data_IF_087647165764
#
_entry.id   IF_087647165764
#
_cell.length_a   1.000
_cell.length_b   1.000
_cell.length_c   1.000
_cell.angle_alpha   90.00
_cell.angle_beta   90.00
_cell.angle_gamma   90.00
#
_symmetry.space_group_name_H-M   'P 1'
#
loop_
_entity.id
_entity.type
_entity.pdbx_description
1 polymer ?
#
# COMPACT_ATOMS: atom_id res chain seq x y z
N UNK A 1 13.53 -5.86 15.16
CA UNK A 1 12.38 -5.65 13.68
C UNK A 1 11.48 -5.01 13.86
N UNK A 2 11.44 -3.83 13.74
CA UNK A 2 10.27 -2.42 13.54
C UNK A 2 9.64 -3.10 12.40
N UNK A 3 7.92 -3.48 13.29
CA UNK A 3 7.21 -4.33 12.17
C UNK A 3 6.69 -3.27 11.34
N UNK A 4 6.56 -3.50 9.57
CA UNK A 4 6.18 -2.19 8.89
C UNK A 4 5.22 -3.02 8.14
N UNK A 5 4.21 -2.37 7.70
CA UNK A 5 2.91 -2.87 6.57
C UNK A 5 3.10 -2.12 5.36
N UNK A 6 2.54 -2.89 4.14
CA UNK A 6 2.78 -2.32 2.66
C UNK A 6 0.83 -1.71 3.12
N UNK A 7 0.99 -0.66 2.25
CA UNK A 7 -0.31 0.05 1.96
C UNK A 7 -0.87 0.10 0.81
N UNK A 8 -1.65 -0.23 -0.23
CA UNK A 8 -1.85 0.09 -1.93
C UNK A 8 -3.05 0.96 -1.54
N UNK A 9 -2.64 1.89 -2.60
CA UNK A 9 -4.22 2.32 -3.45
C UNK A 9 -3.96 2.17 -4.37
N UNK A 10 -5.62 1.59 -4.40
CA UNK A 10 -5.88 1.44 -6.04
C UNK A 10 -6.94 1.98 -6.62
N UNK A 11 -6.57 2.35 -7.73
CA UNK A 11 -7.83 3.21 -8.92
C UNK A 11 -8.80 2.01 -9.58
N UNK A 12 -10.02 2.22 -8.99
CA UNK A 12 -10.73 1.86 -10.21
C UNK A 12 -11.55 2.58 -11.39
N UNK A 13 -11.27 2.46 -12.51
CA UNK A 13 -11.50 3.27 -13.73
C UNK A 13 -13.20 3.88 -13.75
N UNK A 14 -14.08 3.16 -12.98
CA UNK A 14 -15.57 3.08 -13.08
C UNK A 14 -15.78 4.07 -12.06
N UNK A 15 -14.93 4.02 -11.17
CA UNK A 15 -15.60 5.35 -9.86
C UNK A 15 -14.56 6.39 -9.63
N UNK A 16 -14.91 7.71 -10.15
CA UNK A 16 -14.69 8.76 -10.23
C UNK A 16 -14.38 9.67 -8.29
N UNK A 17 -13.06 9.32 -8.23
CA UNK A 17 -12.36 10.04 -7.13
C UNK A 17 -12.56 9.15 -6.02
N UNK A 18 -12.72 7.79 -6.02
CA UNK A 18 -12.13 6.21 -4.84
C UNK A 18 -11.16 5.97 -5.09
N UNK A 19 -10.00 5.64 -4.24
CA UNK A 19 -9.32 4.72 -4.16
C UNK A 19 -9.78 3.68 -3.13
N UNK A 20 -9.61 2.17 -3.55
CA UNK A 20 -9.37 1.49 -2.73
C UNK A 20 -8.23 1.12 -1.76
N UNK A 21 -8.22 0.87 -0.20
CA UNK A 21 -6.61 0.81 0.28
C UNK A 21 -6.99 -0.82 0.75
N UNK A 22 -5.87 -1.56 0.38
CA UNK A 22 -5.09 -2.64 0.34
C UNK A 22 -3.99 -2.34 1.81
N UNK A 23 -4.42 -3.91 2.78
CA UNK A 23 -3.53 -3.18 3.77
C UNK A 23 -2.39 -4.75 4.07
N UNK A 24 -1.29 -4.61 3.80
CA UNK A 24 -0.31 -6.12 3.58
C UNK A 24 0.27 -6.21 5.16
N UNK A 25 0.13 -6.60 5.92
CA UNK A 25 0.72 -7.23 7.55
C UNK A 25 2.00 -7.86 7.35
N UNK A 26 3.00 -6.71 7.98
CA UNK A 26 4.11 -7.51 8.64
C UNK A 26 4.79 -7.93 7.43
N UNK A 27 5.38 -6.49 6.72
CA UNK A 27 6.14 -7.08 5.19
C UNK A 27 7.78 -6.51 5.87
N UNK A 28 8.69 -7.64 5.43
CA UNK A 28 9.66 -7.50 5.62
C UNK A 28 10.90 -7.53 4.64
N UNK A 29 10.43 -7.38 3.49
CA UNK A 29 11.00 -7.47 2.21
C UNK A 29 9.93 -6.63 1.39
N UNK A 30 10.07 -5.84 0.72
CA UNK A 30 9.71 -4.97 -0.49
C UNK A 30 10.56 -4.54 -1.81
N UNK A 31 9.91 -5.23 -3.07
CA UNK A 31 11.26 -4.93 -4.66
C UNK A 31 9.97 -4.58 -5.71
N UNK A 32 10.34 -3.41 -6.56
CA UNK A 32 9.87 -3.85 -7.68
C UNK A 32 10.45 -4.60 -8.73
N UNK A 33 9.78 -4.87 -9.83
CA UNK A 33 10.18 -5.57 -10.66
C UNK A 33 9.62 -5.68 -12.27
N UNK A 34 10.44 -5.45 -13.11
CA UNK A 34 10.35 -4.75 -14.69
C UNK A 34 10.67 -6.24 -15.53
N UNK A 35 9.40 -6.37 -16.51
CA UNK A 35 9.58 -6.98 -17.37
C UNK A 35 9.54 -6.31 -18.46
N UNK A 36 10.86 -5.68 -19.34
CA UNK A 36 11.24 -5.46 -20.22
C UNK A 36 11.02 -5.61 -21.74
N UNK A 37 10.64 -7.03 -21.77
CA UNK A 37 10.07 -7.34 -22.87
C UNK A 37 8.81 -7.59 -22.95
N UNK A 38 7.65 -7.80 -21.97
CA UNK A 38 6.45 -7.82 -21.87
C UNK A 38 5.61 -6.53 -21.21
N UNK A 39 6.71 -5.34 -21.35
CA UNK A 39 6.60 -3.97 -20.48
C UNK A 39 5.92 -4.08 -19.13
N UNK A 40 5.84 -5.22 -18.17
CA UNK A 40 5.26 -5.35 -17.20
C UNK A 40 6.17 -4.74 -16.18
N UNK A 41 5.62 -4.59 -14.72
CA UNK A 41 6.06 -4.29 -13.55
C UNK A 41 5.12 -4.57 -12.76
N UNK A 42 5.73 -5.26 -11.46
CA UNK A 42 4.81 -5.83 -10.38
C UNK A 42 6.32 -5.48 -8.88
N UNK A 43 4.89 -5.25 -8.42
CA UNK A 43 5.31 -5.09 -6.70
C UNK A 43 5.51 -6.23 -6.21
N UNK A 44 6.55 -6.74 -5.29
CA UNK A 44 6.66 -7.79 -4.90
C UNK A 44 7.18 -7.81 -3.24
N UNK A 45 6.22 -8.05 -2.45
CA UNK A 45 6.34 -7.92 -0.90
C UNK A 45 6.47 -9.29 -0.44
N UNK A 46 7.26 -9.65 0.92
CA UNK A 46 7.22 -10.76 1.62
C UNK A 46 6.95 -10.32 2.72
N UNK A 47 6.08 -11.18 3.39
CA UNK A 47 5.60 -11.38 4.62
C UNK A 47 6.75 -11.75 5.85
N UNK A 48 6.82 -11.65 6.92
CA UNK A 48 7.28 -12.13 8.15
C UNK A 48 7.30 -13.47 8.27
N UNK A 49 5.86 -13.65 7.84
CA UNK A 49 5.08 -15.66 7.41
C UNK A 49 6.16 -16.46 6.57
N UNK A 50 6.72 -15.90 5.83
CA UNK A 50 7.64 -16.13 4.26
C UNK A 50 6.51 -16.19 3.12
N UNK A 51 5.42 -15.86 3.39
CA UNK A 51 4.33 -15.82 1.99
C UNK A 51 4.83 -14.21 1.26
N UNK A 52 5.21 -14.48 0.08
CA UNK A 52 4.79 -13.53 -1.37
C UNK A 52 4.04 -13.21 -1.65
N UNK A 53 3.34 -11.91 -1.81
CA UNK A 53 2.33 -11.35 -2.68
C UNK A 53 2.91 -10.31 -3.52
N UNK A 54 2.98 -10.56 -5.33
CA UNK A 54 2.67 -10.31 -6.02
C UNK A 54 1.56 -9.53 -6.29
N UNK A 55 1.77 -8.15 -6.75
CA UNK A 55 1.00 -6.88 -6.83
C UNK A 55 1.22 -6.63 -8.60
N UNK A 56 0.15 -6.81 -9.58
CA UNK A 56 0.41 -5.82 -10.94
C UNK A 56 0.09 -4.30 -10.23
N UNK A 57 1.29 -3.46 -10.88
CA UNK A 57 1.61 -2.11 -10.40
C UNK A 57 0.39 -1.54 -11.65
N UNK A 58 -0.13 -1.70 -12.78
CA UNK A 58 -0.78 -1.34 -13.36
C UNK A 58 -2.03 -0.46 -13.00
N UNK A 59 -3.02 -1.16 -12.14
CA UNK A 59 -3.94 -0.29 -11.09
C UNK A 59 -3.73 0.63 -9.90
N UNK A 60 -2.49 0.27 -9.55
CA UNK A 60 -1.72 1.08 -8.10
C UNK A 60 -1.47 2.46 -8.50
N UNK A 61 -2.37 3.60 -7.86
CA UNK A 61 -2.26 4.84 -7.98
C UNK A 61 -0.46 5.22 -6.91
N UNK A 62 -0.78 4.40 -6.17
CA UNK A 62 0.14 4.70 -5.24
C UNK A 62 0.53 3.91 -3.95
N UNK A 63 1.54 3.64 -3.59
CA UNK A 63 2.00 2.25 -2.30
C UNK A 63 2.94 3.39 -1.00
N UNK A 64 2.48 2.55 0.02
CA UNK A 64 3.29 3.49 1.30
C UNK A 64 4.03 1.74 2.14
N UNK A 65 5.10 2.09 2.69
CA UNK A 65 5.73 0.93 2.99
C UNK A 65 6.23 2.10 4.72
N UNK A 66 5.60 1.64 5.40
CA UNK A 66 5.28 2.13 6.59
C UNK A 66 4.75 1.52 7.65
N UNK A 67 5.62 2.20 9.02
CA UNK A 67 5.25 1.50 10.60
C UNK A 67 4.07 0.87 11.04
N UNK A 68 3.88 -0.25 11.78
CA UNK A 68 2.47 -1.17 11.91
C UNK A 68 1.63 -0.31 12.62
N UNK A 69 2.16 0.57 12.86
CA UNK A 69 1.47 1.70 14.17
C UNK A 69 2.05 2.90 13.73
N UNK A 70 1.63 3.47 12.20
CA UNK A 70 1.52 4.62 11.55
C UNK A 70 0.24 4.90 11.95
N UNK A 71 -0.39 6.44 11.32
CA UNK A 71 -1.64 6.50 11.50
C UNK A 71 -2.59 6.12 10.36
N UNK A 72 -1.48 6.06 9.27
CA UNK A 72 -2.19 5.12 8.18
C UNK A 72 -2.30 4.00 8.15
N UNK A 73 -1.53 3.27 8.85
CA UNK A 73 -1.83 1.76 8.78
C UNK A 73 -2.37 1.47 9.86
N UNK A 74 -3.27 2.03 11.37
CA UNK A 74 -4.26 2.12 12.17
C UNK A 74 -6.02 2.79 11.44
N UNK A 75 -5.41 3.84 10.45
CA UNK A 75 -6.66 4.18 9.55
C UNK A 75 -7.27 2.67 8.87
N UNK A 76 -6.72 2.33 7.97
CA UNK A 76 -6.71 1.00 6.67
C UNK A 76 -7.06 0.29 8.09
N UNK A 77 -6.80 -0.48 8.71
CA UNK A 77 -7.19 -1.48 9.33
C UNK A 77 -8.92 -0.94 10.12
N UNK A 78 -8.76 0.06 10.46
CA UNK A 78 -10.61 0.71 11.18
C UNK A 78 -11.23 0.80 10.25
N UNK A 79 -10.92 0.26 8.82
CA UNK A 79 -12.08 0.50 7.65
C UNK A 79 -12.88 1.86 7.96
N UNK A 80 -11.88 2.95 7.95
CA UNK A 80 -12.41 4.14 8.46
C UNK A 80 -12.74 4.69 6.44
N UNK A 81 -13.82 5.45 6.15
CA UNK A 81 -14.25 6.36 5.37
C UNK A 81 -13.34 7.27 5.37
N UNK A 82 -13.15 8.31 6.28
CA UNK A 82 -12.81 9.91 6.39
C UNK A 82 -12.09 10.59 5.19
N UNK A 83 -11.76 11.34 4.20
CA UNK A 83 -10.83 12.11 4.15
C UNK A 83 -9.31 12.37 4.48
N UNK A 84 -8.56 11.71 4.74
CA UNK A 84 -7.66 12.11 5.29
C UNK A 84 -6.18 12.15 4.04
N UNK A 85 -5.63 12.96 4.83
CA UNK A 85 -3.90 12.79 3.90
C UNK A 85 -3.06 12.74 4.69
N UNK A 86 -2.19 11.89 4.27
CA UNK A 86 -1.06 11.22 4.78
C UNK A 86 0.48 11.53 4.08
N UNK A 87 1.33 11.73 4.81
CA UNK A 87 3.15 12.02 4.24
C UNK A 87 3.46 10.49 4.15
N UNK A 88 4.68 10.19 3.53
CA UNK A 88 5.46 8.99 3.03
C UNK A 88 5.28 8.02 4.24
N UNK A 89 5.67 8.37 5.52
CA UNK A 89 5.49 7.75 6.66
C UNK A 89 4.43 7.30 6.93
N UNK A 90 3.12 7.46 6.59
CA UNK A 90 1.79 7.48 6.89
C UNK A 90 1.20 8.00 8.11
N UNK A 91 2.34 9.30 8.54
CA UNK A 91 1.50 10.10 9.67
C UNK A 91 0.39 11.32 8.83
N UNK A 92 -0.55 11.53 8.97
CA UNK A 92 -1.35 12.36 9.09
C UNK A 92 -1.25 13.62 9.09
N UNK A 93 -1.83 14.24 7.58
CA UNK A 93 -0.97 15.81 7.38
C UNK A 93 -2.39 16.62 8.07
N UNK A 94 -3.51 15.77 7.46
CA UNK A 94 -4.84 16.98 7.47
C UNK A 94 -6.26 15.65 7.85
N UNK A 95 -7.29 16.28 8.00
CA UNK A 95 -8.49 15.10 7.99
C UNK A 95 -9.22 16.63 7.40
N UNK A 96 -10.16 16.01 6.47
CA UNK A 96 -11.55 16.57 5.52
C UNK A 96 -12.84 16.23 6.07
#
# INVERSE_FOLDING_TARGET
>A
MDAHDLIVARVYIDEEDFFDLELYENVVSLKSIEDLIHDEKMLVAITSSGEEIELDTFDIEWFRYVPNDSHLAKYVRKDNRNNCEWDEQGNLISEN
#
